data_IF_699275121143
#
_entry.id   IF_699275121143
#
_cell.length_a   1.000
_cell.length_b   1.000
_cell.length_c   1.000
_cell.angle_alpha   90.00
_cell.angle_beta   90.00
_cell.angle_gamma   90.00
#
_symmetry.space_group_name_H-M   'P 1'
#
loop_
_entity.id
_entity.type
_entity.pdbx_description
1 polymer ?
#
# COMPACT_ATOMS: atom_id res chain seq x y z
N UNK A 1 5.16 -9.32 26.31
CA UNK A 1 5.92 -8.53 25.41
C UNK A 1 5.52 -8.60 24.23
N UNK A 2 4.98 -7.52 24.20
CA UNK A 2 3.72 -6.85 22.72
C UNK A 2 4.76 -6.97 21.63
N UNK A 3 3.80 -7.26 20.21
CA UNK A 3 5.26 -6.86 19.05
C UNK A 3 5.48 -5.27 18.75
N UNK A 4 4.52 -4.01 19.18
CA UNK A 4 4.82 -2.77 19.21
C UNK A 4 6.35 -2.87 20.00
N UNK A 5 6.37 -3.02 21.56
CA UNK A 5 7.73 -3.23 22.24
C UNK A 5 9.08 -3.25 21.48
N UNK A 6 8.65 -5.09 20.55
CA UNK A 6 9.51 -5.31 20.03
C UNK A 6 10.31 -4.53 19.04
N UNK A 7 9.35 -4.02 18.38
CA UNK A 7 9.50 -3.08 16.88
C UNK A 7 10.51 -1.96 18.03
N UNK A 8 10.15 -1.55 18.99
CA UNK A 8 10.25 -0.28 19.17
C UNK A 8 12.10 -0.33 19.75
N UNK A 9 12.42 -2.17 20.77
CA UNK A 9 13.38 -2.21 20.98
C UNK A 9 14.39 -2.39 19.92
N UNK A 10 13.72 -3.51 18.62
CA UNK A 10 14.83 -3.47 17.09
C UNK A 10 15.10 -2.10 16.84
N UNK A 11 14.38 -0.96 16.86
CA UNK A 11 14.53 0.36 16.55
C UNK A 11 15.49 1.33 17.44
N UNK A 12 15.52 0.57 18.23
CA UNK A 12 16.41 1.55 19.57
C UNK A 12 18.07 0.63 19.60
N UNK A 13 17.93 -0.60 19.15
CA UNK A 13 19.27 -1.00 18.96
C UNK A 13 20.00 -0.94 17.64
N UNK A 14 18.75 -0.54 16.38
CA UNK A 14 19.46 -0.69 15.29
C UNK A 14 20.03 0.69 14.85
N UNK A 15 18.93 1.71 15.07
CA UNK A 15 19.71 3.48 15.71
C UNK A 15 20.50 3.58 16.20
N UNK A 16 20.95 2.93 17.79
CA UNK A 16 22.06 3.09 18.54
C UNK A 16 23.15 2.26 17.97
N UNK A 17 23.34 1.36 17.03
CA UNK A 17 24.16 0.53 16.42
C UNK A 17 24.74 1.27 14.92
N UNK A 18 23.78 1.79 14.35
CA UNK A 18 24.41 2.40 13.48
C UNK A 18 24.72 4.32 13.66
N UNK A 19 24.03 4.77 15.08
CA UNK A 19 24.76 5.87 15.52
C UNK A 19 26.49 5.47 16.12
N UNK A 20 26.26 4.76 16.71
CA UNK A 20 27.79 4.40 17.58
C UNK A 20 28.77 3.89 16.52
N UNK A 21 28.25 3.37 15.06
CA UNK A 21 29.38 3.17 14.34
C UNK A 21 29.61 4.10 13.20
N UNK A 22 28.72 4.88 12.95
CA UNK A 22 29.21 6.38 12.70
C UNK A 22 30.17 7.26 13.37
N UNK A 23 30.13 7.65 14.67
CA UNK A 23 30.54 8.49 15.61
C UNK A 23 31.92 7.51 16.12
N UNK A 24 32.02 6.19 15.73
CA UNK A 24 33.34 5.73 16.17
C UNK A 24 34.27 6.36 14.96
N UNK A 25 33.36 6.40 13.75
CA UNK A 25 34.58 6.71 12.70
C UNK A 25 35.48 7.87 12.95
N UNK A 26 34.66 8.55 13.59
CA UNK A 26 35.23 10.40 13.91
C UNK A 26 36.12 10.41 15.40
N UNK A 27 35.31 9.92 15.89
CA UNK A 27 35.74 9.58 17.79
C UNK A 27 35.14 9.02 18.60
N UNK A 28 36.07 8.08 19.42
CA UNK A 28 35.38 7.25 20.36
C UNK A 28 34.24 7.91 21.17
N UNK A 29 34.14 9.21 21.56
CA UNK A 29 33.71 10.06 22.33
C UNK A 29 32.26 10.78 21.95
N UNK A 30 32.42 10.10 20.67
CA UNK A 30 31.37 10.84 19.73
C UNK A 30 30.34 9.26 19.42
N UNK A 31 30.80 8.24 19.62
CA UNK A 31 30.25 7.25 19.28
C UNK A 31 29.61 7.04 20.54
N UNK A 32 29.63 7.51 21.51
CA UNK A 32 28.77 7.59 22.99
C UNK A 32 27.64 8.49 22.43
N UNK A 33 27.61 9.68 22.23
CA UNK A 33 26.66 10.48 21.62
C UNK A 33 25.64 10.06 20.57
N UNK A 34 26.61 9.45 19.78
CA UNK A 34 25.64 8.23 18.29
C UNK A 34 24.76 7.64 18.80
N UNK A 35 25.48 6.69 19.87
CA UNK A 35 24.74 5.73 20.72
C UNK A 35 23.40 6.25 20.90
N UNK A 36 23.71 7.26 22.02
CA UNK A 36 22.16 7.87 22.72
C UNK A 36 21.48 8.44 21.33
N UNK A 37 21.80 9.63 20.72
CA UNK A 37 21.04 9.65 19.61
C UNK A 37 20.37 8.76 18.47
N UNK A 38 21.05 8.04 18.06
CA UNK A 38 20.79 7.16 17.28
C UNK A 38 20.20 6.10 17.81
N UNK A 39 20.07 5.12 19.08
CA UNK A 39 18.80 5.19 19.59
C UNK A 39 18.08 5.81 20.32
N UNK A 40 17.49 7.29 20.52
CA UNK A 40 16.64 7.76 20.55
C UNK A 40 15.79 8.22 18.97
N UNK A 41 16.56 8.30 18.19
CA UNK A 41 16.02 8.63 16.87
C UNK A 41 15.19 7.16 16.28
N UNK A 42 15.87 5.96 16.53
CA UNK A 42 15.28 4.65 16.19
C UNK A 42 14.25 4.82 16.78
N UNK A 43 13.58 5.20 18.07
CA UNK A 43 12.33 4.93 18.42
C UNK A 43 11.58 5.55 17.87
N UNK A 44 11.68 6.74 16.94
CA UNK A 44 10.80 7.52 16.38
C UNK A 44 10.53 6.88 14.80
N UNK A 45 11.90 6.63 14.41
CA UNK A 45 11.78 5.96 12.95
C UNK A 45 11.00 4.57 12.41
N UNK A 46 11.53 4.01 13.25
CA UNK A 46 10.59 2.24 13.19
C UNK A 46 9.23 2.10 13.17
N UNK A 47 8.15 3.15 13.91
CA UNK A 47 7.19 3.00 13.77
C UNK A 47 6.61 3.45 12.35
N UNK A 48 7.27 4.82 11.78
CA UNK A 48 6.93 5.46 10.58
C UNK A 48 7.58 4.32 9.22
N UNK A 49 8.91 3.69 9.82
CA UNK A 49 9.66 3.00 8.57
C UNK A 49 8.83 1.48 8.47
N UNK A 50 7.97 1.21 9.50
CA UNK A 50 6.55 -0.02 9.55
C UNK A 50 5.56 0.30 8.93
N UNK A 51 5.17 1.93 9.49
CA UNK A 51 3.86 2.13 8.19
C UNK A 51 4.27 2.65 7.30
N UNK A 52 5.83 3.11 6.37
CA UNK A 52 6.02 3.43 5.32
C UNK A 52 5.72 1.70 4.45
N UNK A 53 6.43 0.30 5.32
CA UNK A 53 6.21 -0.78 4.61
C UNK A 53 5.11 -1.30 4.77
N UNK A 54 4.33 -1.22 5.55
CA UNK A 54 3.23 -1.64 5.27
C UNK A 54 2.01 -0.77 4.06
N UNK A 55 2.10 0.75 4.32
CA UNK A 55 1.42 1.26 3.26
C UNK A 55 2.11 1.08 2.15
N UNK A 56 2.98 0.83 1.33
CA UNK A 56 3.93 0.08 0.03
C UNK A 56 3.20 -1.31 -0.44
N UNK A 57 3.25 -2.12 0.63
CA UNK A 57 2.68 -3.06 0.47
C UNK A 57 0.91 -3.28 0.32
N UNK A 58 0.25 -2.49 1.04
CA UNK A 58 -0.94 -2.42 0.49
C UNK A 58 -1.46 -1.47 -0.96
N UNK A 59 -0.29 -0.60 -0.75
CA UNK A 59 -0.40 -0.23 -2.38
C UNK A 59 0.12 -0.81 -3.22
N UNK A 60 0.97 -1.82 -3.30
CA UNK A 60 1.25 -3.19 -4.17
C UNK A 60 0.43 -3.80 -4.46
N UNK A 61 -0.47 -4.27 -3.25
CA UNK A 61 -1.29 -5.24 -3.57
C UNK A 61 -2.70 -5.18 -3.89
N UNK A 62 -3.13 -3.76 -3.45
CA UNK A 62 -4.15 -3.06 -3.84
C UNK A 62 -4.11 -2.06 -5.88
N UNK A 63 -2.95 -1.64 -5.80
CA UNK A 63 -2.46 -1.01 -7.08
C UNK A 63 -3.22 -1.56 -8.17
N UNK A 64 -2.50 -3.09 -8.54
CA UNK A 64 -2.81 -4.18 -9.79
C UNK A 64 -4.27 -4.23 -9.78
N UNK A 65 -5.19 -4.03 -8.86
CA UNK A 65 -6.74 -4.57 -9.47
C UNK A 65 -7.62 -3.05 -9.79
N UNK A 66 -6.73 -2.46 -9.34
CA UNK A 66 -7.23 -0.50 -9.41
C UNK A 66 -6.80 -0.19 -10.38
N UNK A 67 -5.84 -0.18 -10.89
CA UNK A 67 -4.99 0.19 -11.97
C UNK A 67 -5.41 -0.61 -13.30
N UNK A 68 -5.40 -2.01 -13.30
CA UNK A 68 -6.25 -2.88 -14.18
C UNK A 68 -7.72 -2.71 -14.42
N UNK A 69 -8.56 -2.29 -13.59
CA UNK A 69 -9.83 -1.59 -13.70
C UNK A 69 -9.98 -0.81 -14.58
N UNK A 70 -9.40 0.56 -14.02
CA UNK A 70 -9.18 1.33 -15.07
C UNK A 70 -8.47 1.49 -16.18
N UNK A 71 -7.23 0.94 -16.59
CA UNK A 71 -6.66 0.31 -18.12
C UNK A 71 -7.90 -0.59 -19.02
N UNK A 72 -8.53 -1.29 -18.17
CA UNK A 72 -9.88 -1.75 -18.98
C UNK A 72 -10.37 -1.05 -19.26
N UNK A 73 -11.18 0.05 -18.43
CA UNK A 73 -12.19 0.95 -18.86
C UNK A 73 -11.91 2.03 -19.74
N UNK A 74 -10.71 2.78 -19.67
CA UNK A 74 -10.21 3.08 -20.96
C UNK A 74 -9.77 2.51 -22.56
N UNK A 75 -8.78 1.61 -22.27
CA UNK A 75 -8.80 0.70 -23.64
C UNK A 75 -9.91 -0.48 -24.04
N UNK A 76 -11.14 -0.45 -23.54
CA UNK A 76 -12.64 -0.74 -23.74
C UNK A 76 -13.41 0.52 -24.08
N UNK A 77 -13.51 1.71 -24.94
CA UNK A 77 -14.73 2.16 -25.29
C UNK A 77 -15.35 1.84 -25.95
N UNK A 78 -15.42 0.49 -26.12
CA UNK A 78 -16.34 0.24 -28.19
C UNK A 78 -16.83 -1.84 -28.13
N UNK A 79 -17.61 -1.58 -26.87
CA UNK A 79 -18.74 -2.36 -26.44
C UNK A 79 -19.71 -2.19 -25.65
N UNK A 80 -20.15 -0.63 -26.09
CA UNK A 80 -21.86 -0.38 -26.14
C UNK A 80 -22.07 -0.68 -27.65
N UNK A 81 -22.22 -1.92 -27.59
CA UNK A 81 -23.58 -2.48 -28.74
C UNK A 81 -24.83 -2.03 -28.49
N UNK A 82 -25.85 -1.35 -28.95
CA UNK A 82 -27.32 -1.01 -28.30
C UNK A 82 -27.66 -2.67 -28.65
N UNK A 83 -28.37 -3.00 -27.91
CA UNK A 83 -29.49 -3.72 -28.10
C UNK A 83 -30.58 -3.54 -29.50
N UNK A 84 -29.85 -4.15 -30.57
CA UNK A 84 -31.01 -3.77 -31.62
C UNK A 84 -32.67 -5.11 -31.78
N UNK A 85 -32.61 -4.84 -30.47
CA UNK A 85 -34.02 -5.90 -30.19
C UNK A 85 -34.52 -5.34 -29.30
N UNK A 86 -35.21 -4.30 -30.37
CA UNK A 86 -37.00 -3.92 -30.07
C UNK A 86 -37.36 -3.74 -31.43
N UNK A 87 -37.54 -4.84 -31.93
CA UNK A 87 -38.79 -5.87 -32.26
C UNK A 87 -39.86 -5.92 -31.26
N UNK A 88 -40.66 -5.35 -31.04
CA UNK A 88 -42.02 -5.14 -30.51
C UNK A 88 -42.69 -6.07 -31.97
N UNK A 89 -43.18 -7.42 -31.57
CA UNK A 89 -43.60 -8.33 -32.00
C UNK A 89 -45.33 -7.75 -31.68
N UNK A 90 -46.06 -7.02 -32.41
CA UNK A 90 -47.33 -6.04 -32.46
C UNK A 90 -47.72 -6.87 -33.58
N UNK A 91 -48.34 -7.89 -33.66
CA UNK A 91 -49.76 -8.03 -33.86
C UNK A 91 -49.67 -9.95 -34.22
N UNK A 92 -49.61 -10.81 -33.40
CA UNK A 92 -50.51 -11.82 -32.67
C UNK A 92 -51.69 -12.01 -31.83
N UNK A 93 -52.76 -11.38 -32.54
CA UNK A 93 -54.51 -11.41 -32.04
C UNK A 93 -54.93 -11.62 -33.02
N UNK A 94 -54.82 -12.34 -33.77
CA UNK A 94 -55.90 -12.35 -34.83
C UNK A 94 -55.97 -13.76 -34.90
N UNK A 95 -56.42 -14.63 -34.11
CA UNK A 95 -56.89 -16.25 -33.77
C UNK A 95 -58.37 -15.83 -32.89
N UNK A 96 -59.40 -16.37 -33.11
CA UNK A 96 -60.66 -16.86 -32.77
C UNK A 96 -61.28 -16.51 -31.41
N UNK A 97 -62.17 -15.47 -31.53
CA UNK A 97 -63.32 -15.85 -30.52
C UNK A 97 -64.68 -15.15 -31.30
N UNK A 98 -65.53 -15.77 -31.93
CA UNK A 98 -66.59 -15.41 -32.24
C UNK A 98 -67.23 -15.18 -33.51
#
# INVERSE_FOLDING_TARGET
MTLIELLVILGILAGAGVGAALGWSLHPLLSLVGLALGGWLGTFLMPVLGFVLVTVFTFLEEAPRWLFTRIRAVLSPRTARPPRDLAPDSTSSQHDRD
#
